data_IF_740033860816
#
_entry.id   IF_740033860816
#
_cell.length_a   1.000
_cell.length_b   1.000
_cell.length_c   1.000
_cell.angle_alpha   90.00
_cell.angle_beta   90.00
_cell.angle_gamma   90.00
#
_symmetry.space_group_name_H-M   'P 1'
#
loop_
_entity.id
_entity.type
_entity.pdbx_description
1 polymer ?
#
# COMPACT_ATOMS: atom_id res chain seq x y z
N UNK A 1 32.61 -20.33 16.39
CA UNK A 1 33.02 -19.92 15.33
C UNK A 1 32.47 -18.69 14.97
N UNK A 2 33.20 -17.48 14.89
CA UNK A 2 33.44 -15.97 14.51
C UNK A 2 33.75 -15.16 13.13
N UNK A 3 33.07 -15.43 12.38
CA UNK A 3 33.62 -15.07 10.75
C UNK A 3 34.30 -13.49 10.78
N UNK A 4 35.20 -13.17 10.68
CA UNK A 4 35.82 -11.75 10.73
C UNK A 4 35.66 -11.39 9.56
N UNK A 5 34.72 -10.20 9.29
CA UNK A 5 34.63 -9.70 7.65
C UNK A 5 35.90 -9.14 7.39
N UNK A 6 36.48 -9.32 5.93
CA UNK A 6 37.13 -8.36 5.73
C UNK A 6 36.76 -6.65 4.95
N UNK A 7 38.29 -5.84 5.66
CA UNK A 7 38.39 -4.66 5.82
C UNK A 7 38.93 -4.48 3.88
N UNK A 8 38.17 -3.80 3.26
CA UNK A 8 38.48 -2.95 1.84
C UNK A 8 38.63 -1.66 2.00
N UNK A 9 40.19 -1.46 2.42
CA UNK A 9 40.48 -0.22 2.00
C UNK A 9 40.68 0.07 0.79
N UNK A 10 40.09 0.96 -0.09
CA UNK A 10 39.63 1.42 -1.40
C UNK A 10 40.96 2.67 -1.18
N UNK A 11 42.28 2.30 -2.25
CA UNK A 11 43.07 3.41 -2.35
C UNK A 11 42.66 4.47 -3.59
N UNK A 12 42.61 5.61 -3.22
CA UNK A 12 41.88 6.67 -4.06
C UNK A 12 43.26 6.99 -4.60
N UNK A 13 43.17 6.52 -5.96
CA UNK A 13 44.19 6.97 -7.12
C UNK A 13 43.99 9.12 -7.21
N UNK A 14 45.36 9.33 -6.78
CA UNK A 14 45.29 10.99 -7.18
C UNK A 14 45.65 10.91 -9.17
N UNK A 15 44.77 10.90 -9.96
CA UNK A 15 45.29 11.42 -11.30
C UNK A 15 43.94 11.44 -12.16
N UNK A 16 43.83 13.12 -12.29
CA UNK A 16 42.75 13.88 -12.94
C UNK A 16 42.94 15.11 -12.46
N UNK A 17 44.25 16.05 -12.34
CA UNK A 17 44.31 16.63 -12.42
C UNK A 17 44.98 16.96 -13.55
N UNK A 18 43.98 17.99 -14.51
CA UNK A 18 44.59 18.62 -15.78
C UNK A 18 43.38 18.69 -17.04
N UNK A 19 42.42 19.15 -16.43
CA UNK A 19 41.58 19.64 -18.06
C UNK A 19 40.71 20.97 -17.46
N UNK A 20 41.18 22.10 -18.20
CA UNK A 20 41.53 23.60 -18.21
C UNK A 20 40.18 24.00 -17.77
N UNK A 21 40.31 24.90 -16.44
CA UNK A 21 39.58 26.01 -16.62
C UNK A 21 39.15 27.08 -17.70
N UNK A 22 37.75 26.53 -18.44
CA UNK A 22 37.05 27.73 -19.18
C UNK A 22 35.70 27.99 -18.60
N UNK A 23 36.11 29.16 -17.72
CA UNK A 23 35.11 29.64 -17.28
C UNK A 23 33.41 29.65 -17.63
N UNK A 24 32.73 28.97 -18.09
CA UNK A 24 31.48 29.26 -18.26
C UNK A 24 30.59 29.91 -17.53
N UNK A 25 29.99 31.14 -17.95
CA UNK A 25 29.22 31.56 -16.64
C UNK A 25 28.21 30.82 -16.37
N UNK A 26 28.14 30.27 -15.20
CA UNK A 26 27.07 29.62 -14.70
C UNK A 26 25.91 30.68 -14.55
N UNK A 27 25.23 31.48 -15.55
CA UNK A 27 24.02 31.63 -15.31
C UNK A 27 23.13 30.74 -14.37
N UNK A 28 23.19 31.01 -13.14
CA UNK A 28 21.74 30.29 -12.16
C UNK A 28 21.00 31.22 -12.65
N UNK A 29 19.88 30.53 -13.90
CA UNK A 29 18.86 30.94 -14.01
C UNK A 29 18.23 29.41 -14.47
N UNK A 30 17.57 29.18 -13.47
CA UNK A 30 16.16 27.88 -14.01
C UNK A 30 15.37 28.93 -14.87
N UNK A 31 15.97 29.20 -15.85
CA UNK A 31 14.72 29.35 -16.64
C UNK A 31 13.88 28.05 -17.08
N UNK A 32 12.71 27.59 -16.21
CA UNK A 32 11.80 27.41 -16.70
C UNK A 32 11.09 27.30 -18.57
N UNK A 33 10.85 26.30 -19.04
CA UNK A 33 10.97 26.02 -20.39
C UNK A 33 9.50 27.29 -20.77
N UNK A 34 8.81 27.05 -19.84
CA UNK A 34 7.46 27.90 -19.57
C UNK A 34 7.80 29.19 -19.64
N UNK A 35 8.65 29.98 -19.39
CA UNK A 35 8.92 31.12 -19.62
C UNK A 35 9.56 31.87 -21.25
N UNK A 36 9.64 30.39 -22.45
CA UNK A 36 10.22 30.82 -23.28
C UNK A 36 9.16 30.67 -24.37
N UNK A 37 7.77 29.49 -23.73
CA UNK A 37 6.65 29.58 -24.34
C UNK A 37 5.31 30.58 -24.24
N UNK A 38 5.75 30.93 -23.08
CA UNK A 38 4.75 32.64 -22.99
C UNK A 38 4.70 33.62 -24.25
N UNK A 39 5.73 33.57 -24.45
CA UNK A 39 6.27 34.72 -25.69
C UNK A 39 5.90 34.85 -27.28
N UNK A 40 5.08 33.85 -27.00
CA UNK A 40 4.80 33.70 -28.65
C UNK A 40 2.95 33.41 -28.78
N UNK A 41 1.96 34.04 -27.57
CA UNK A 41 0.72 34.43 -27.80
C UNK A 41 0.60 36.10 -27.25
N UNK A 42 0.88 36.83 -28.36
CA UNK A 42 0.14 38.25 -28.20
C UNK A 42 -1.31 38.33 -28.28
N UNK A 43 -1.71 38.76 -26.83
CA UNK A 43 -2.96 39.00 -26.88
C UNK A 43 -3.74 39.64 -27.93
N UNK A 44 -5.17 39.23 -28.55
CA UNK A 44 -5.10 39.71 -29.64
C UNK A 44 -6.43 41.07 -29.24
N UNK A 45 -5.43 42.00 -29.25
CA UNK A 45 -6.35 43.17 -29.03
C UNK A 45 -7.56 43.60 -29.80
N UNK A 46 -9.13 43.25 -29.05
CA UNK A 46 -9.98 43.31 -30.48
C UNK A 46 -10.48 44.76 -29.65
N UNK A 47 -11.05 45.64 -30.37
CA UNK A 47 -11.25 47.34 -30.28
C UNK A 47 -13.20 47.31 -30.38
N UNK A 48 -13.57 48.10 -30.48
CA UNK A 48 -14.80 48.12 -29.74
C UNK A 48 -15.91 47.85 -31.05
N UNK A 49 -15.13 48.21 -32.14
CA UNK A 49 -15.78 47.69 -33.22
C UNK A 49 -15.90 46.38 -33.69
N UNK A 50 -15.09 45.59 -32.84
CA UNK A 50 -14.91 43.88 -33.87
C UNK A 50 -14.03 43.70 -35.09
N UNK A 51 -13.32 44.64 -35.19
CA UNK A 51 -12.40 44.96 -36.59
C UNK A 51 -10.95 44.38 -35.51
N UNK A 52 -10.28 43.30 -36.23
CA UNK A 52 -9.00 43.10 -35.73
C UNK A 52 -7.92 44.48 -36.52
N UNK A 53 -7.25 44.97 -35.59
CA UNK A 53 -6.01 45.69 -35.91
C UNK A 53 -4.67 44.93 -35.95
N UNK A 54 -4.15 44.75 -37.26
CA UNK A 54 -2.80 44.31 -37.36
C UNK A 54 -1.98 45.15 -36.68
N UNK A 55 -0.99 44.35 -35.83
CA UNK A 55 -0.03 44.96 -34.85
C UNK A 55 0.94 45.43 -35.69
N UNK A 56 1.27 46.89 -35.49
CA UNK A 56 2.48 47.17 -36.10
C UNK A 56 3.46 46.09 -36.39
N UNK A 57 3.74 46.10 -37.88
CA UNK A 57 4.89 45.10 -38.07
C UNK A 57 6.12 45.64 -36.96
N UNK A 58 6.53 44.06 -36.74
CA UNK A 58 7.90 44.23 -35.52
C UNK A 58 9.11 44.30 -36.31
N UNK A 59 9.72 45.66 -36.18
CA UNK A 59 10.77 46.08 -36.97
C UNK A 59 11.52 45.04 -37.20
N UNK A 60 12.07 44.36 -38.22
CA UNK A 60 13.27 43.31 -38.24
C UNK A 60 14.33 43.49 -37.41
N UNK A 61 15.10 43.03 -36.49
CA UNK A 61 16.03 43.19 -35.70
C UNK A 61 17.06 42.39 -36.52
N UNK A 62 18.33 42.89 -36.67
CA UNK A 62 18.98 42.78 -37.63
C UNK A 62 19.46 41.06 -36.99
N UNK A 63 19.67 40.33 -36.28
CA UNK A 63 19.86 39.47 -35.12
C UNK A 63 18.66 38.64 -35.80
N UNK A 64 17.29 38.88 -35.60
CA UNK A 64 16.17 37.93 -36.53
C UNK A 64 16.61 37.60 -37.77
N UNK A 65 16.63 39.02 -38.29
CA UNK A 65 16.99 38.83 -39.90
C UNK A 65 18.29 37.78 -40.18
N UNK A 66 19.24 37.63 -39.33
CA UNK A 66 20.38 36.60 -39.84
C UNK A 66 19.83 35.43 -39.21
N UNK A 67 18.78 34.90 -38.57
CA UNK A 67 18.21 33.77 -38.14
C UNK A 67 19.07 33.14 -36.66
N UNK A 68 19.99 34.26 -36.31
CA UNK A 68 20.60 33.98 -34.65
C UNK A 68 19.40 33.84 -33.87
N UNK A 69 18.09 34.08 -33.90
CA UNK A 69 17.26 34.01 -33.00
C UNK A 69 16.86 32.00 -33.05
N UNK A 70 17.14 31.68 -33.96
CA UNK A 70 16.41 30.47 -34.50
C UNK A 70 17.65 29.09 -33.99
N UNK A 71 18.71 29.79 -34.38
CA UNK A 71 19.83 28.88 -33.74
C UNK A 71 20.22 28.86 -32.29
N UNK A 72 19.83 30.09 -31.94
CA UNK A 72 20.29 30.39 -30.17
C UNK A 72 19.21 29.22 -30.03
N UNK A 73 17.75 29.66 -30.19
CA UNK A 73 16.16 28.46 -29.71
C UNK A 73 16.72 26.80 -29.86
N UNK A 74 17.43 27.20 -30.69
CA UNK A 74 17.58 25.42 -30.99
C UNK A 74 19.26 24.48 -30.69
N UNK A 75 20.02 25.67 -30.46
CA UNK A 75 20.91 25.62 -29.35
C UNK A 75 20.43 24.97 -28.08
N UNK A 76 20.38 25.94 -27.71
CA UNK A 76 18.99 25.79 -25.98
C UNK A 76 18.54 25.00 -25.72
N UNK A 77 17.69 24.48 -26.60
CA UNK A 77 16.87 23.47 -26.66
C UNK A 77 17.44 21.90 -26.97
N UNK A 78 18.67 21.97 -27.03
CA UNK A 78 19.70 20.97 -27.26
C UNK A 78 20.39 20.44 -26.23
N UNK A 79 20.90 21.75 -25.90
CA UNK A 79 21.63 21.77 -24.40
C UNK A 79 20.47 21.58 -23.03
N UNK A 80 19.02 21.79 -23.11
CA UNK A 80 18.74 21.69 -22.00
C UNK A 80 18.07 19.41 -22.74
N UNK A 81 18.07 19.07 -23.66
CA UNK A 81 17.69 17.68 -23.46
C UNK A 81 18.84 16.79 -22.76
N UNK A 82 19.95 17.40 -23.28
CA UNK A 82 21.20 16.47 -22.99
C UNK A 82 21.44 16.72 -21.79
N UNK A 83 21.30 18.16 -21.03
CA UNK A 83 21.06 18.12 -19.51
C UNK A 83 20.41 17.09 -18.97
N UNK A 84 18.69 16.97 -19.45
CA UNK A 84 17.99 15.77 -18.74
C UNK A 84 18.52 14.45 -19.27
N UNK A 85 18.82 13.93 -19.81
CA UNK A 85 19.04 13.04 -20.11
C UNK A 85 20.52 12.46 -19.18
N UNK A 86 21.62 13.65 -19.40
CA UNK A 86 22.33 13.86 -18.28
C UNK A 86 22.49 13.11 -16.47
N UNK A 87 21.41 13.58 -16.19
CA UNK A 87 20.88 13.72 -14.92
C UNK A 87 20.33 12.76 -15.21
N UNK A 88 19.36 12.12 -15.94
CA UNK A 88 18.57 10.62 -15.79
C UNK A 88 19.02 9.24 -15.73
N UNK A 89 20.73 9.50 -16.48
CA UNK A 89 21.75 8.20 -16.31
C UNK A 89 22.63 8.50 -15.12
N UNK A 90 22.66 9.66 -14.66
CA UNK A 90 23.17 10.14 -12.91
C UNK A 90 22.34 9.58 -11.92
N UNK A 91 20.90 9.66 -11.96
CA UNK A 91 20.45 8.87 -11.15
C UNK A 91 20.10 7.78 -10.92
N UNK A 92 20.45 6.78 -12.29
CA UNK A 92 20.90 5.49 -11.98
C UNK A 92 21.67 5.26 -10.92
N UNK A 93 22.68 6.06 -10.94
CA UNK A 93 24.14 5.78 -9.92
C UNK A 93 23.82 6.37 -8.57
N UNK A 94 23.26 7.32 -8.74
CA UNK A 94 23.23 8.82 -7.19
C UNK A 94 21.50 8.45 -7.33
N UNK A 95 21.21 8.31 -6.46
CA UNK A 95 19.43 8.76 -6.00
C UNK A 95 19.39 9.68 -5.48
N UNK A 96 20.34 10.36 -5.11
CA UNK A 96 20.68 12.18 -4.93
C UNK A 96 20.26 13.07 -5.88
N UNK A 97 20.19 12.85 -7.35
CA UNK A 97 20.08 13.28 -8.40
C UNK A 97 19.26 13.14 -9.26
N UNK A 98 18.08 11.83 -8.73
CA UNK A 98 16.79 12.04 -9.36
C UNK A 98 15.84 13.03 -9.62
N UNK A 99 16.04 13.43 -10.83
CA UNK A 99 15.22 14.41 -10.81
C UNK A 99 13.45 14.88 -10.17
N UNK A 100 13.43 15.92 -9.17
CA UNK A 100 12.44 15.70 -8.44
C UNK A 100 11.11 15.80 -9.17
N UNK A 101 9.79 14.96 -9.30
CA UNK A 101 8.97 14.96 -9.81
C UNK A 101 8.49 16.18 -9.77
N UNK A 102 8.00 16.61 -11.23
CA UNK A 102 6.82 18.07 -11.53
C UNK A 102 5.94 18.03 -10.90
N UNK A 103 5.34 16.89 -10.37
CA UNK A 103 4.27 16.45 -9.38
C UNK A 103 4.12 16.49 -7.87
N UNK A 104 3.65 17.30 -6.99
CA UNK A 104 3.57 16.97 -5.90
C UNK A 104 3.19 15.46 -5.61
N UNK A 105 3.88 14.63 -4.41
CA UNK A 105 3.82 13.01 -4.23
C UNK A 105 2.77 13.66 -3.19
N UNK A 106 1.88 11.97 -3.90
CA UNK A 106 0.60 12.06 -3.72
C UNK A 106 0.12 12.25 -1.76
N UNK A 107 1.18 12.32 -1.42
CA UNK A 107 1.09 11.91 0.42
C UNK A 107 1.14 14.05 0.72
N UNK A 108 1.60 14.48 -0.36
CA UNK A 108 1.12 16.24 0.56
C UNK A 108 -0.33 16.57 0.34
N UNK A 109 0.00 17.24 1.95
CA UNK A 109 -1.74 18.12 2.12
C UNK A 109 -2.49 18.87 0.82
N UNK A 110 -1.03 19.55 -0.10
CA UNK A 110 -1.92 19.83 -1.23
C UNK A 110 -3.02 19.51 -1.91
N UNK A 111 -2.33 18.08 -1.98
CA UNK A 111 -3.35 17.29 -3.01
C UNK A 111 -4.81 16.48 -2.19
N UNK A 112 -4.95 16.76 -1.17
CA UNK A 112 -6.14 16.55 -0.33
C UNK A 112 -6.92 17.80 -0.72
N UNK A 113 -6.85 18.64 -0.83
CA UNK A 113 -7.93 19.98 -1.53
C UNK A 113 -7.46 20.29 -3.14
N UNK A 114 -7.27 19.24 -3.86
CA UNK A 114 -6.79 19.58 -5.73
C UNK A 114 -8.13 19.13 -5.91
N UNK A 115 -8.34 20.15 -7.22
CA UNK A 115 -9.96 20.26 -8.09
C UNK A 115 -10.23 18.87 -8.54
N UNK A 116 -9.24 18.14 -9.13
CA UNK A 116 -9.36 16.82 -9.54
C UNK A 116 -10.07 15.96 -8.51
N UNK A 117 -10.93 15.41 -8.63
CA UNK A 117 -11.44 14.03 -7.82
C UNK A 117 -10.79 13.04 -7.77
N UNK A 118 -10.06 12.82 -8.70
CA UNK A 118 -9.51 11.08 -8.73
C UNK A 118 -8.16 12.11 -7.34
N UNK A 119 -7.52 12.85 -7.67
CA UNK A 119 -6.20 13.00 -6.61
C UNK A 119 -6.81 13.70 -5.37
N UNK A 120 -7.76 13.48 -5.21
CA UNK A 120 -8.16 13.58 -4.08
C UNK A 120 -8.80 12.48 -3.27
N UNK A 121 -9.45 11.65 -4.07
CA UNK A 121 -9.83 10.44 -4.01
C UNK A 121 -8.54 9.45 -3.54
N UNK A 122 -7.74 9.45 -4.37
CA UNK A 122 -6.15 8.78 -4.10
C UNK A 122 -5.55 9.19 -2.69
N UNK A 123 -5.63 10.52 -2.61
CA UNK A 123 -4.86 10.53 -1.58
C UNK A 123 -5.94 10.59 0.12
N UNK A 124 -7.08 10.45 -0.36
CA UNK A 124 -8.43 9.76 0.81
C UNK A 124 -7.73 8.22 0.98
N UNK A 125 -7.94 7.54 0.31
CA UNK A 125 -7.31 6.38 0.19
C UNK A 125 -6.10 5.96 0.61
N UNK A 126 -4.93 7.00 0.24
CA UNK A 126 -3.79 6.62 0.97
C UNK A 126 -3.61 6.59 2.37
N UNK A 127 -4.47 7.63 2.84
CA UNK A 127 -4.31 8.13 4.40
C UNK A 127 -5.05 7.16 4.84
N UNK A 128 -6.03 6.12 4.43
CA UNK A 128 -6.84 5.05 4.81
C UNK A 128 -5.69 4.08 5.08
N UNK A 129 -5.31 3.76 4.02
CA UNK A 129 -4.24 3.07 4.32
C UNK A 129 -3.14 2.66 5.02
N UNK A 130 -2.61 4.08 5.47
CA UNK A 130 -1.71 4.20 6.45
C UNK A 130 -2.77 4.20 7.71
N UNK A 131 -3.55 4.48 7.75
CA UNK A 131 -4.48 4.17 9.52
C UNK A 131 -4.50 2.66 9.79
N UNK A 132 -5.10 2.05 8.88
CA UNK A 132 -5.09 0.55 8.55
C UNK A 132 -3.58 0.09 8.88
N UNK A 133 -3.04 0.36 8.42
CA UNK A 133 -1.16 -0.45 8.75
C UNK A 133 -1.05 0.17 10.51
N UNK A 134 -1.31 1.34 10.88
CA UNK A 134 -1.14 1.47 12.44
C UNK A 134 -1.98 0.42 12.81
N UNK A 135 -3.41 0.56 12.51
CA UNK A 135 -4.22 0.04 13.17
C UNK A 135 -3.82 -1.43 13.01
N UNK A 136 -3.19 -2.24 12.34
CA UNK A 136 -2.83 -3.97 12.47
C UNK A 136 -1.39 -3.82 13.27
N UNK A 137 -1.02 -3.14 13.00
CA UNK A 137 0.76 -2.64 14.05
C UNK A 137 -0.01 -2.25 15.46
N UNK A 138 -0.84 -1.43 15.82
CA UNK A 138 -1.74 -1.42 16.85
C UNK A 138 -1.78 -2.54 17.59
N UNK A 139 -2.40 -3.44 17.14
CA UNK A 139 -3.25 -4.46 16.97
C UNK A 139 -2.26 -5.95 17.96
N UNK A 140 -0.69 -5.34 17.08
CA UNK A 140 0.47 -6.64 16.79
C UNK A 140 0.95 -6.37 17.86
N UNK A 141 1.05 -4.93 18.71
CA UNK A 141 1.65 -4.55 20.06
C UNK A 141 0.29 -5.75 20.77
N UNK A 142 -0.42 -5.84 20.96
CA UNK A 142 -1.25 -6.04 22.00
C UNK A 142 -1.23 -7.78 21.90
N UNK A 143 -0.71 -8.09 20.82
CA UNK A 143 -0.64 -9.67 20.63
C UNK A 143 -0.05 -10.20 21.83
N UNK A 144 -0.59 -11.28 22.82
CA UNK A 144 0.19 -11.94 23.44
C UNK A 144 -0.46 -11.20 25.09
N UNK A 145 -1.18 -10.23 25.29
CA UNK A 145 -1.39 -9.39 26.46
C UNK A 145 -3.10 -10.73 26.74
N UNK A 146 -2.91 -10.25 27.97
CA UNK A 146 -4.31 -11.46 28.46
C UNK A 146 -5.31 -10.35 28.66
N UNK A 147 -6.58 -10.76 28.07
CA UNK A 147 -8.37 -9.77 28.14
C UNK A 147 -8.34 -9.65 29.17
N UNK A 148 -8.52 -11.09 30.08
CA UNK A 148 -9.16 -10.89 31.45
C UNK A 148 -8.34 -9.74 32.26
N UNK A 149 -6.89 -9.89 32.09
CA UNK A 149 -6.41 -8.68 33.26
C UNK A 149 -6.18 -6.92 32.57
N UNK A 150 -6.23 -6.74 30.95
CA UNK A 150 -6.34 -6.00 30.32
C UNK A 150 -7.75 -5.57 29.89
N UNK A 151 -8.79 -5.08 30.46
CA UNK A 151 -10.23 -4.78 29.60
C UNK A 151 -9.71 -4.26 28.09
N UNK A 152 -8.81 -3.36 28.81
CA UNK A 152 -8.49 -2.26 27.12
C UNK A 152 -7.93 -3.09 26.32
N UNK A 153 -7.96 -4.43 26.25
CA UNK A 153 -7.33 -5.41 25.13
C UNK A 153 -8.87 -6.31 24.43
N UNK A 154 -9.29 -6.39 25.15
CA UNK A 154 -10.92 -6.76 24.71
C UNK A 154 -11.59 -5.77 24.00
N UNK A 155 -11.63 -4.41 24.31
CA UNK A 155 -12.31 -3.56 23.96
C UNK A 155 -11.54 -3.02 22.33
N UNK A 156 -10.33 -3.19 22.18
CA UNK A 156 -9.64 -2.65 21.10
C UNK A 156 -9.32 -4.13 20.23
N UNK A 157 -9.80 -5.95 20.50
CA UNK A 157 -10.05 -6.62 19.78
C UNK A 157 -11.35 -6.79 19.00
N UNK A 158 -12.47 -6.36 20.24
CA UNK A 158 -13.88 -5.82 19.51
C UNK A 158 -13.89 -5.25 18.77
N UNK A 159 -13.54 -3.94 18.99
CA UNK A 159 -13.21 -2.93 17.80
C UNK A 159 -12.95 -3.63 15.98
N UNK A 160 -11.34 -3.77 16.77
CA UNK A 160 -10.69 -4.95 15.27
C UNK A 160 -10.95 -5.67 14.78
N UNK A 161 -12.04 -6.72 15.32
CA UNK A 161 -13.19 -7.18 14.22
C UNK A 161 -14.42 -6.73 14.07
N UNK A 162 -14.70 -5.61 14.35
CA UNK A 162 -15.94 -4.70 13.71
C UNK A 162 -15.38 -4.01 12.15
N UNK A 163 -13.79 -3.95 12.29
CA UNK A 163 -13.38 -3.11 11.54
C UNK A 163 -13.57 -3.50 9.51
N UNK A 164 -13.79 -2.46 9.03
CA UNK A 164 -14.36 -2.45 7.91
C UNK A 164 -13.01 -2.99 6.95
N UNK A 165 -11.90 -2.86 6.84
CA UNK A 165 -10.81 -3.64 6.71
C UNK A 165 -10.49 -5.10 6.98
N UNK A 166 -10.62 -6.28 6.17
CA UNK A 166 -10.39 -7.37 6.55
C UNK A 166 -8.70 -7.75 7.11
N UNK A 167 -7.77 -7.05 6.86
CA UNK A 167 -6.40 -7.01 7.29
C UNK A 167 -6.68 -6.85 8.57
N UNK A 168 -7.37 -6.04 9.31
CA UNK A 168 -7.66 -5.30 10.60
C UNK A 168 -8.00 -6.52 11.20
N UNK A 169 -9.42 -6.97 10.85
CA UNK A 169 -9.96 -7.82 11.22
C UNK A 169 -9.43 -9.64 11.87
N UNK A 170 -8.52 -9.61 10.16
CA UNK A 170 -7.34 -10.84 10.77
C UNK A 170 -6.51 -10.40 11.55
N UNK A 171 -5.88 -9.46 12.10
CA UNK A 171 -4.85 -9.11 13.02
C UNK A 171 -5.62 -9.03 14.24
N UNK A 172 -6.81 -8.71 14.32
CA UNK A 172 -7.79 -8.92 15.63
C UNK A 172 -7.58 -10.39 15.74
N UNK A 173 -8.28 -11.20 14.82
CA UNK A 173 -8.58 -12.50 15.42
C UNK A 173 -6.96 -13.19 15.51
N UNK A 174 -5.96 -12.81 14.92
CA UNK A 174 -4.72 -13.35 15.14
C UNK A 174 -3.93 -12.99 17.08
N UNK A 175 -4.50 -11.82 17.40
CA UNK A 175 -4.72 -11.57 18.47
C UNK A 175 -5.20 -12.91 19.74
N UNK A 176 -6.40 -12.82 19.11
CA UNK A 176 -7.22 -14.23 20.16
C UNK A 176 -6.53 -15.48 19.77
N UNK A 177 -6.08 -15.67 18.71
CA UNK A 177 -5.41 -17.09 18.53
C UNK A 177 -4.03 -16.91 19.72
N UNK A 178 -3.20 -15.75 19.28
CA UNK A 178 -1.84 -15.63 20.47
C UNK A 178 -2.27 -15.83 21.68
N UNK A 179 -3.53 -15.31 22.23
CA UNK A 179 -3.52 -14.80 23.71
C UNK A 179 -3.60 -16.80 24.69
N UNK A 180 -4.28 -17.24 23.69
CA UNK A 180 -4.87 -19.19 24.17
C UNK A 180 -3.52 -19.64 23.78
N UNK A 181 -2.27 -19.28 23.47
CA UNK A 181 -1.10 -19.85 22.98
C UNK A 181 -0.27 -20.95 24.68
N UNK A 182 -0.61 -21.73 25.09
CA UNK A 182 -0.30 -22.60 25.92
C UNK A 182 -1.30 -23.00 27.03
N UNK A 183 -2.78 -22.98 26.90
CA UNK A 183 -3.42 -23.12 27.58
C UNK A 183 -4.67 -24.23 26.99
N UNK A 184 -5.42 -25.17 28.03
CA UNK A 184 -6.05 -25.97 27.90
C UNK A 184 -7.41 -24.91 27.25
N UNK A 185 -8.43 -26.01 26.66
CA UNK A 185 -9.98 -25.36 26.13
C UNK A 185 -10.51 -24.28 26.96
N UNK A 186 -10.72 -23.48 27.19
CA UNK A 186 -11.62 -22.69 28.04
C UNK A 186 -10.59 -21.79 28.90
N UNK A 187 -9.40 -21.98 29.32
CA UNK A 187 -8.82 -21.48 30.10
C UNK A 187 -7.71 -20.36 29.29
N UNK A 188 -8.01 -18.78 30.31
CA UNK A 188 -7.18 -17.35 30.16
C UNK A 188 -7.43 -16.95 28.44
N UNK A 189 -6.89 -15.96 28.89
CA UNK A 189 -6.94 -14.78 27.49
C UNK A 189 -8.54 -14.46 27.05
N UNK A 190 -8.49 -13.74 25.29
CA UNK A 190 -9.34 -13.22 24.59
C UNK A 190 -10.30 -14.08 24.07
N UNK A 191 -11.18 -14.82 25.05
CA UNK A 191 -11.98 -15.86 24.79
C UNK A 191 -13.73 -15.34 25.68
N UNK A 192 -13.40 -14.18 25.40
CA UNK A 192 -14.86 -13.41 26.66
C UNK A 192 -16.30 -13.54 25.55
N UNK A 193 -17.36 -14.02 26.22
CA UNK A 193 -18.64 -14.28 25.34
C UNK A 193 -18.75 -12.99 24.45
N UNK A 194 -18.50 -11.97 24.33
CA UNK A 194 -18.69 -10.84 23.23
C UNK A 194 -17.58 -11.45 22.01
N UNK A 195 -16.32 -11.71 22.27
CA UNK A 195 -15.75 -12.45 21.22
C UNK A 195 -15.93 -13.41 20.75
N UNK A 196 -16.83 -14.20 21.41
CA UNK A 196 -16.97 -15.23 20.85
C UNK A 196 -18.11 -15.19 20.04
N UNK A 197 -19.14 -14.85 20.31
CA UNK A 197 -20.34 -14.28 19.42
C UNK A 197 -19.55 -13.42 18.27
N UNK A 198 -18.93 -13.01 18.43
CA UNK A 198 -18.49 -12.02 16.94
C UNK A 198 -17.98 -12.86 16.43
N UNK A 199 -16.96 -14.03 16.81
CA UNK A 199 -16.20 -14.80 15.93
C UNK A 199 -17.50 -16.04 15.40
N UNK A 200 -18.61 -16.32 16.16
CA UNK A 200 -19.59 -17.29 15.30
C UNK A 200 -20.10 -16.32 14.71
N UNK A 201 -20.52 -15.57 14.78
CA UNK A 201 -21.05 -14.63 13.51
C UNK A 201 -20.30 -14.39 12.42
N UNK A 202 -18.71 -14.83 12.19
CA UNK A 202 -18.15 -13.96 11.39
C UNK A 202 -17.83 -15.54 10.39
N UNK A 203 -18.14 -16.56 11.31
CA UNK A 203 -17.83 -17.98 10.82
C UNK A 203 -19.24 -18.68 10.09
N UNK A 204 -20.49 -18.40 10.82
CA UNK A 204 -21.77 -18.85 9.88
C UNK A 204 -23.00 -17.92 10.14
N UNK A 205 -22.56 -17.28 10.22
CA UNK A 205 -23.76 -15.83 9.57
C UNK A 205 -23.31 -16.38 7.82
N UNK A 206 -24.49 -15.93 7.92
CA UNK A 206 -24.68 -15.32 5.98
C UNK A 206 -25.60 -14.40 5.90
N UNK A 207 -25.36 -13.15 5.13
CA UNK A 207 -26.28 -12.07 4.77
C UNK A 207 -27.37 -12.66 4.14
N UNK A 208 -27.41 -13.67 2.66
CA UNK A 208 -27.82 -13.94 1.50
C UNK A 208 -27.26 -15.03 1.35
N UNK A 209 -28.46 -16.12 0.43
CA UNK A 209 -28.20 -17.53 0.02
C UNK A 209 -27.24 -17.85 -0.32
N UNK A 210 -25.84 -16.91 -0.93
CA UNK A 210 -24.56 -17.38 -1.04
C UNK A 210 -23.63 -16.24 -0.63
N UNK A 211 -24.23 -15.85 0.21
CA UNK A 211 -23.09 -14.45 0.83
C UNK A 211 -23.11 -14.26 2.24
N UNK A 212 -21.82 -14.98 2.71
CA UNK A 212 -21.31 -14.75 4.13
C UNK A 212 -21.41 -13.48 4.60
N UNK A 213 -21.58 -13.43 6.47
CA UNK A 213 -21.57 -12.45 6.74
C UNK A 213 -20.02 -11.37 6.58
N UNK A 214 -18.94 -12.34 7.17
CA UNK A 214 -17.95 -12.19 6.98
C UNK A 214 -17.34 -12.34 5.31
N UNK A 215 -16.86 -11.24 4.30
CA UNK A 215 -16.98 -11.48 2.80
C UNK A 215 -15.32 -12.41 2.74
N UNK A 216 -14.68 -12.31 3.59
CA UNK A 216 -13.07 -12.61 3.47
C UNK A 216 -13.37 -13.77 3.74
N UNK A 217 -12.64 -14.83 3.11
CA UNK A 217 -12.38 -16.29 3.34
C UNK A 217 -11.17 -16.83 4.27
N UNK A 218 -10.40 -15.87 4.05
CA UNK A 218 -9.62 -16.49 5.38
C UNK A 218 -9.70 -15.78 6.14
N UNK A 219 -10.42 -14.60 6.41
CA UNK A 219 -10.67 -13.75 8.03
C UNK A 219 -11.84 -14.69 8.49
N UNK A 220 -12.36 -15.86 7.61
CA UNK A 220 -13.14 -16.75 8.31
C UNK A 220 -12.74 -17.74 8.89
N UNK A 221 -11.95 -18.14 7.50
CA UNK A 221 -10.97 -19.49 8.43
C UNK A 221 -10.28 -19.18 9.59
N UNK A 222 -9.50 -18.12 10.00
CA UNK A 222 -8.92 -17.64 11.16
C UNK A 222 -9.79 -17.65 12.53
N UNK A 223 -11.25 -16.93 12.00
CA UNK A 223 -12.10 -16.60 12.75
C UNK A 223 -12.60 -18.12 13.57
N UNK A 224 -12.68 -19.13 12.56
CA UNK A 224 -12.89 -20.79 13.17
C UNK A 224 -11.96 -21.27 14.09
N UNK A 225 -10.69 -20.96 13.40
CA UNK A 225 -9.65 -21.52 14.66
C UNK A 225 -9.37 -20.61 15.34
N UNK A 226 -9.57 -19.47 15.95
CA UNK A 226 -9.74 -18.87 17.16
C UNK A 226 -10.87 -18.87 18.02
N UNK A 227 -12.03 -19.41 16.94
CA UNK A 227 -13.34 -20.08 17.75
C UNK A 227 -13.12 -21.43 18.01
N UNK A 228 -12.05 -22.36 17.27
CA UNK A 228 -12.48 -23.71 17.94
C UNK A 228 -10.99 -23.43 19.04
N UNK A 229 -10.32 -22.53 19.37
CA UNK A 229 -9.14 -22.28 20.58
C UNK A 229 -10.13 -21.92 21.64
N UNK A 230 -11.17 -21.32 21.38
CA UNK A 230 -12.06 -20.33 22.42
C UNK A 230 -12.99 -21.85 23.39
N UNK A 231 -13.07 -23.54 22.56
CA UNK A 231 -13.89 -23.99 23.07
C UNK A 231 -15.28 -24.29 22.43
N UNK A 232 -15.03 -23.01 21.35
CA UNK A 232 -16.60 -23.49 20.05
C UNK A 232 -17.24 -22.22 20.43
N UNK A 233 -18.61 -21.83 19.46
CA UNK A 233 -19.75 -21.20 19.86
C UNK A 233 -20.17 -21.70 21.69
N UNK A 234 -20.84 -20.13 21.62
CA UNK A 234 -21.40 -20.08 22.84
C UNK A 234 -23.00 -21.20 22.70
N UNK A 235 -23.40 -21.25 21.58
CA UNK A 235 -24.93 -21.78 21.36
C UNK A 235 -24.67 -22.59 20.57
N UNK A 236 -24.49 -24.09 20.82
CA UNK A 236 -23.83 -25.45 19.67
C UNK A 236 -25.02 -25.06 18.35
N UNK A 237 -26.19 -24.67 18.63
CA UNK A 237 -27.12 -24.94 17.55
C UNK A 237 -26.64 -23.49 16.70
N UNK A 238 -26.13 -22.95 17.06
CA UNK A 238 -25.14 -21.38 16.22
C UNK A 238 -24.38 -22.02 14.97
N UNK A 239 -23.78 -23.01 14.73
CA UNK A 239 -23.06 -23.78 13.98
C UNK A 239 -23.75 -24.31 13.18
N UNK A 240 -25.22 -24.09 12.75
CA UNK A 240 -26.09 -24.86 12.37
C UNK A 240 -25.80 -26.28 11.54
N UNK A 241 -24.93 -26.76 12.25
CA UNK A 241 -24.31 -28.25 12.69
C UNK A 241 -25.94 -28.45 13.09
N UNK A 242 -26.59 -29.11 12.41
CA UNK A 242 -27.93 -30.45 12.36
C UNK A 242 -27.36 -31.45 13.69
N UNK A 243 -27.45 -31.07 14.76
CA UNK A 243 -27.07 -32.29 15.27
C UNK A 243 -28.05 -33.10 15.45
N UNK A 244 -27.96 -33.92 14.18
CA UNK A 244 -28.97 -35.12 14.03
C UNK A 244 -28.96 -36.45 15.15
N UNK A 245 -29.91 -35.89 16.34
CA UNK A 245 -30.71 -36.66 17.43
C UNK A 245 -31.09 -37.61 16.66
N UNK A 246 -31.39 -37.30 15.62
CA UNK A 246 -31.64 -38.71 14.41
C UNK A 246 -30.82 -39.50 14.61
N UNK A 247 -30.20 -40.61 15.26
CA UNK A 247 -29.28 -41.41 14.83
C UNK A 247 -29.17 -42.23 13.47
N UNK A 248 -28.76 -41.41 12.45
CA UNK A 248 -28.32 -41.89 11.37
C UNK A 248 -26.97 -41.87 11.70
N UNK A 249 -26.41 -42.84 12.43
CA UNK A 249 -25.13 -43.64 12.59
C UNK A 249 -25.04 -44.03 10.92
N UNK A 250 -24.10 -43.03 10.48
CA UNK A 250 -23.21 -43.44 9.36
C UNK A 250 -22.82 -44.91 9.48
N UNK A 251 -23.77 -45.69 8.75
CA UNK A 251 -23.27 -47.02 8.26
C UNK A 251 -21.69 -47.04 8.66
N UNK A 252 -20.88 -47.25 9.73
CA UNK A 252 -19.23 -47.85 9.38
C UNK A 252 -19.58 -49.06 8.98
N UNK A 253 -19.93 -50.16 7.63
CA UNK A 253 -19.93 -50.90 7.16
C UNK A 253 -18.51 -51.50 7.52
N UNK A 254 -19.00 -52.41 8.36
CA UNK A 254 -18.01 -53.26 8.90
C UNK A 254 -17.46 -53.92 7.63
N UNK A 255 -16.00 -53.50 7.05
CA UNK A 255 -15.38 -54.07 6.26
C UNK A 255 -15.62 -55.81 5.79
N UNK A 256 -16.19 -55.92 5.03
CA UNK A 256 -16.72 -57.29 5.02
C UNK A 256 -15.50 -58.61 4.75
N UNK A 257 -16.18 -59.46 5.46
CA UNK A 257 -14.70 -60.19 6.70
C UNK A 257 -13.97 -60.79 5.73
N UNK A 258 -14.15 -61.21 4.32
CA UNK A 258 -13.01 -61.73 3.32
C UNK A 258 -11.64 -60.63 3.25
N UNK A 259 -12.11 -59.54 3.64
CA UNK A 259 -10.46 -58.36 3.52
C UNK A 259 -10.27 -58.15 4.94
N UNK A 260 -10.68 -58.50 6.25
CA UNK A 260 -10.06 -58.90 6.86
C UNK A 260 -8.98 -60.00 7.22
N UNK A 261 -9.37 -61.06 6.33
CA UNK A 261 -8.75 -62.54 5.76
C UNK A 261 -7.95 -62.38 5.19
N UNK A 262 -8.02 -61.30 4.17
CA UNK A 262 -6.52 -61.14 3.16
C UNK A 262 -5.89 -60.20 4.21
N UNK A 263 -5.99 -59.07 4.77
CA UNK A 263 -5.17 -58.33 5.56
C UNK A 263 -4.38 -59.53 6.96
N UNK A 264 -4.97 -60.57 7.20
CA UNK A 264 -4.46 -61.45 8.27
C UNK A 264 -3.36 -61.83 7.88
N UNK A 265 -3.57 -62.30 6.10
CA UNK A 265 -2.76 -63.68 5.34
C UNK A 265 -1.93 -63.15 4.81
N UNK A 266 -1.43 -62.26 4.31
CA UNK A 266 -0.49 -61.42 4.11
C UNK A 266 0.91 -61.47 4.41
N UNK A 267 1.88 -62.37 4.12
CA UNK A 267 3.44 -62.33 5.04
C UNK A 267 4.05 -61.53 4.75
#
# INVERSE_FOLDING_TARGET
MNARRPSIIRRISPLCLLVGCVSVPFFSGCASLEALDHQATAPIAVGPDGLVIPHPESSMTLPRFLGVDTIARSTCRKTVLLGQIACEKASAVLPALEPKPLTLPLSHPANAASASPAVAAAHKMKAAKAAEAAKVKALGALAGEDCTTNPLVEEAVLAGLDDVSAKVRIAAIDVVIISRRGCDVGCGGCCSDPIRRKLTRMVFQQTGPCCWFEPDSKARRLARLALDACGGPLDPDACGCATDASGDQFPIESPPPELIQQILLTP
#
